data_IF_313749629614
#
_entry.id   IF_313749629614
#
_cell.length_a   1.000
_cell.length_b   1.000
_cell.length_c   1.000
_cell.angle_alpha   90.00
_cell.angle_beta   90.00
_cell.angle_gamma   90.00
#
_symmetry.space_group_name_H-M   'P 1'
#
loop_
_entity.id
_entity.type
_entity.pdbx_description
1 polymer ?
#
# COMPACT_ATOMS: atom_id res chain seq x y z
N UNK A 1 -21.76 -19.07 11.03
CA UNK A 1 -20.56 -18.79 9.48
C UNK A 1 -19.44 -17.47 10.47
N UNK A 2 -18.70 -17.46 10.93
CA UNK A 2 -18.43 -16.40 11.49
C UNK A 2 -17.99 -14.88 10.30
N UNK A 3 -18.52 -14.06 10.74
CA UNK A 3 -18.32 -12.74 10.13
C UNK A 3 -17.20 -12.31 10.55
N UNK A 4 -16.39 -12.49 9.55
CA UNK A 4 -15.09 -11.36 9.09
C UNK A 4 -15.53 -9.80 8.82
N UNK A 5 -16.06 -9.27 10.01
CA UNK A 5 -15.80 -7.73 9.92
C UNK A 5 -14.35 -7.43 9.90
N UNK A 6 -14.14 -7.16 8.42
CA UNK A 6 -12.70 -6.66 7.99
C UNK A 6 -12.75 -5.28 8.79
N UNK A 7 -11.91 -5.40 10.20
CA UNK A 7 -11.64 -4.82 11.28
C UNK A 7 -10.78 -3.64 10.24
N UNK A 8 -11.73 -2.24 10.20
CA UNK A 8 -10.97 -1.17 9.95
C UNK A 8 -9.59 -1.14 10.35
N UNK A 9 -8.63 -1.74 10.38
CA UNK A 9 -7.24 -1.95 10.99
C UNK A 9 -6.82 -0.34 10.51
N UNK A 10 -6.73 0.47 11.93
CA UNK A 10 -6.05 1.82 12.04
C UNK A 10 -4.72 1.33 11.90
N UNK A 11 -4.06 1.81 10.43
CA UNK A 11 -2.73 1.36 10.16
C UNK A 11 -1.87 2.33 10.76
N UNK A 12 -1.38 2.00 12.19
CA UNK A 12 0.30 1.93 12.79
C UNK A 12 1.42 2.22 12.17
N UNK A 13 2.10 3.18 12.28
CA UNK A 13 3.55 2.87 11.53
C UNK A 13 4.37 1.81 12.07
N UNK A 14 4.32 1.62 12.91
CA UNK A 14 4.90 0.14 13.64
C UNK A 14 4.55 -0.90 13.50
N UNK A 15 2.86 -1.35 13.01
CA UNK A 15 2.88 -2.41 12.67
C UNK A 15 2.25 -2.56 11.13
N UNK A 16 2.38 -1.86 9.96
CA UNK A 16 2.59 -2.29 8.94
C UNK A 16 2.89 -3.34 8.28
N UNK A 17 1.99 -4.26 7.76
CA UNK A 17 2.35 -4.85 6.79
C UNK A 17 2.97 -4.84 6.05
N UNK A 18 4.37 -6.14 5.40
CA UNK A 18 5.37 -5.97 4.46
C UNK A 18 5.10 -5.49 2.93
N UNK A 19 3.66 -5.72 2.76
CA UNK A 19 3.03 -5.71 1.86
C UNK A 19 1.85 -4.70 1.66
N UNK A 20 1.40 -3.63 1.65
CA UNK A 20 0.51 -3.01 0.99
C UNK A 20 -0.04 -2.81 0.04
N UNK A 21 -2.04 -2.77 -0.07
CA UNK A 21 -2.28 -2.59 -0.92
C UNK A 21 -2.59 -0.88 -1.44
N UNK A 22 -3.25 -0.76 -2.51
CA UNK A 22 -3.23 0.80 -3.50
C UNK A 22 -3.92 1.15 -2.18
N UNK A 23 -4.82 0.38 -1.61
CA UNK A 23 -5.74 1.77 -0.74
C UNK A 23 -5.00 2.32 0.77
N UNK A 24 -4.18 1.24 1.28
CA UNK A 24 -3.51 1.44 2.54
C UNK A 24 -2.89 2.57 2.10
N UNK A 25 -1.77 2.51 0.99
CA UNK A 25 -0.75 3.29 0.34
C UNK A 25 -1.47 4.39 -0.06
N UNK A 26 -2.19 4.64 -0.39
CA UNK A 26 -2.96 5.84 -0.73
C UNK A 26 -3.60 6.70 0.90
N UNK A 27 -4.31 5.60 1.93
CA UNK A 27 -4.10 6.08 3.00
C UNK A 27 -2.84 6.57 3.52
N UNK A 28 -1.67 6.27 3.46
CA UNK A 28 -0.32 6.65 4.38
C UNK A 28 -0.07 7.78 3.59
N UNK A 29 -0.12 7.92 2.30
CA UNK A 29 0.49 9.20 1.63
C UNK A 29 -0.18 10.33 1.47
N UNK A 30 -1.48 10.15 2.23
CA UNK A 30 -3.03 11.00 1.98
C UNK A 30 -2.83 11.81 0.26
N UNK A 31 -3.26 10.20 -0.82
CA UNK A 31 -3.37 10.75 -2.50
C UNK A 31 -4.21 9.62 -2.29
N UNK A 32 -4.72 9.98 -3.76
CA UNK A 32 -5.73 8.94 -4.35
C UNK A 32 -5.48 7.63 -4.76
N UNK A 33 -6.29 6.81 -4.95
CA UNK A 33 -5.58 5.72 -5.16
C UNK A 33 -5.14 5.48 -6.57
N UNK A 34 -5.61 6.45 -7.27
CA UNK A 34 -5.31 6.54 -8.92
C UNK A 34 -3.95 7.21 -9.09
N UNK A 35 -3.14 8.12 -8.10
CA UNK A 35 -2.26 8.89 -7.90
C UNK A 35 -1.42 7.38 -8.38
N UNK A 36 -1.38 6.79 -6.96
CA UNK A 36 -0.82 5.46 -6.16
C UNK A 36 -0.56 4.79 -7.51
N UNK A 37 -1.54 4.60 -8.67
CA UNK A 37 -1.88 3.68 -10.10
C UNK A 37 -0.26 4.41 -11.02
N UNK A 38 -0.72 5.76 -10.93
CA UNK A 38 -0.04 6.84 -12.10
C UNK A 38 1.44 6.63 -11.58
N UNK A 39 1.60 6.35 -10.27
CA UNK A 39 3.60 6.67 -9.83
C UNK A 39 3.89 4.94 -10.34
N UNK A 40 2.87 4.06 -10.03
CA UNK A 40 3.67 2.53 -10.63
C UNK A 40 3.84 2.71 -12.02
N UNK A 41 2.61 3.08 -12.53
CA UNK A 41 3.11 2.74 -14.18
C UNK A 41 3.99 3.98 -14.55
N UNK A 42 4.39 4.87 -14.07
CA UNK A 42 5.51 5.98 -14.28
C UNK A 42 6.78 5.42 -13.57
N UNK A 43 6.98 4.24 -12.93
CA UNK A 43 8.42 3.31 -12.58
C UNK A 43 8.76 3.98 -11.11
N UNK A 44 7.73 5.15 -10.18
CA UNK A 44 8.39 6.18 -8.91
C UNK A 44 7.84 5.22 -7.88
N UNK A 45 7.16 4.45 -7.53
CA UNK A 45 6.47 3.23 -7.10
C UNK A 45 6.26 2.21 -7.69
N UNK A 46 7.10 1.05 -7.78
CA UNK A 46 6.95 0.16 -8.34
C UNK A 46 5.85 -1.18 -7.47
N UNK A 47 5.23 -1.88 -8.48
CA UNK A 47 4.06 -2.07 -7.87
C UNK A 47 4.28 -3.73 -8.06
N UNK A 48 4.52 -4.93 -7.11
CA UNK A 48 4.53 -6.23 -7.69
C UNK A 48 3.10 -6.58 -7.67
N UNK A 49 2.68 -7.31 -8.76
CA UNK A 49 2.32 -8.44 -9.34
C UNK A 49 1.51 -9.21 -8.98
N UNK A 50 0.43 -9.58 -7.98
CA UNK A 50 0.39 -10.86 -6.97
C UNK A 50 -0.39 -12.04 -7.92
N UNK A 51 -0.94 -12.32 -9.14
CA UNK A 51 -1.78 -12.64 -9.47
C UNK A 51 -2.09 -12.07 -10.85
N UNK A 52 -3.10 -12.80 -11.83
CA UNK A 52 -3.39 -12.97 -13.31
C UNK A 52 -4.37 -11.39 -13.33
N UNK A 53 -5.30 -11.51 -12.15
CA UNK A 53 -6.06 -10.36 -12.24
C UNK A 53 -5.31 -9.43 -11.95
N UNK A 54 -3.83 -8.76 -11.69
CA UNK A 54 -3.10 -7.95 -11.99
C UNK A 54 -3.37 -7.28 -10.84
N UNK A 55 -3.74 -7.60 -9.18
CA UNK A 55 -3.89 -7.16 -7.88
C UNK A 55 -2.59 -6.64 -7.68
N UNK A 56 -2.62 -5.54 -7.53
CA UNK A 56 -0.93 -4.73 -6.59
C UNK A 56 -0.49 -4.80 -5.30
N UNK A 57 0.75 -5.12 -5.05
CA UNK A 57 0.86 -4.88 -4.01
C UNK A 57 2.33 -4.08 -3.63
N UNK A 58 2.65 -3.19 -2.73
CA UNK A 58 3.86 -2.11 -2.38
C UNK A 58 4.75 -2.49 -1.32
N UNK A 59 5.77 -2.56 -1.33
CA UNK A 59 6.49 -3.23 -0.23
C UNK A 59 6.83 -2.30 0.92
N UNK A 60 6.38 -2.07 1.96
CA UNK A 60 6.73 -1.16 3.24
C UNK A 60 7.60 -0.58 3.30
N UNK A 61 8.95 -1.07 2.97
CA UNK A 61 9.76 -0.02 2.77
C UNK A 61 10.18 0.87 1.97
N UNK A 62 9.93 0.73 0.50
CA UNK A 62 9.76 1.98 -0.42
C UNK A 62 8.87 2.91 -0.09
N UNK A 63 7.33 2.47 0.15
CA UNK A 63 6.16 3.58 0.61
C UNK A 63 7.11 4.49 1.99
N UNK A 64 7.11 4.24 3.01
CA UNK A 64 8.39 4.65 3.85
C UNK A 64 9.19 5.72 3.81
N UNK A 65 9.87 4.96 2.53
CA UNK A 65 11.14 6.08 2.29
C UNK A 65 10.39 7.17 1.26
N UNK A 66 9.06 7.19 0.74
CA UNK A 66 8.78 8.21 0.16
C UNK A 66 8.14 9.39 1.06
N UNK A 67 7.91 8.90 2.74
CA UNK A 67 7.62 9.58 3.31
C UNK A 67 9.12 10.65 4.60
N UNK A 68 10.26 9.81 3.93
CA UNK A 68 11.51 10.10 4.62
C UNK A 68 11.47 9.69 5.71
N UNK A 69 10.59 8.72 6.31
CA UNK A 69 11.06 8.15 7.21
C UNK A 69 11.64 6.95 7.40
N UNK A 70 12.93 6.74 8.26
CA UNK A 70 14.12 5.95 8.04
C UNK A 70 13.14 4.83 9.20
N UNK A 71 13.10 3.39 9.00
CA UNK A 71 13.10 2.64 9.93
C UNK A 71 14.83 1.56 10.74
#
# INVERSE_FOLDING_TARGET
MSQLTRSKHKLSIEDLPDLLTIREVAGLLRVSPLTVKRWGKKGKLPAIRINTRGDRRYRKEVVLQMLRVEL
#
